data_IF_660696227684
#
_entry.id   IF_660696227684
#
_cell.length_a   1.000
_cell.length_b   1.000
_cell.length_c   1.000
_cell.angle_alpha   90.00
_cell.angle_beta   90.00
_cell.angle_gamma   90.00
#
_symmetry.space_group_name_H-M   'P 1'
#
loop_
_entity.id
_entity.type
_entity.pdbx_description
1 polymer ?
#
# COMPACT_ATOMS: atom_id res chain seq x y z
N UNK A 1 -10.66 -1.62 11.82
CA UNK A 1 -10.31 0.30 12.25
C UNK A 1 -11.76 0.68 12.48
N UNK A 2 -11.57 2.13 12.89
CA UNK A 2 -13.07 2.87 12.99
C UNK A 2 -13.18 3.67 12.14
N UNK A 3 -14.33 3.95 11.48
CA UNK A 3 -14.64 4.85 10.45
C UNK A 3 -13.60 6.25 10.39
N UNK A 4 -14.05 6.65 11.57
CA UNK A 4 -12.47 7.68 11.91
C UNK A 4 -11.66 7.97 11.79
N UNK A 5 -10.64 6.51 12.26
CA UNK A 5 -9.53 5.94 11.91
C UNK A 5 -9.37 6.09 10.31
N UNK A 6 -9.93 5.14 9.75
CA UNK A 6 -9.91 5.69 8.23
C UNK A 6 -10.15 6.93 7.77
N UNK A 7 -10.23 7.81 7.87
CA UNK A 7 -10.94 9.31 7.67
C UNK A 7 -9.54 10.03 8.08
N UNK A 8 -8.76 9.53 9.16
CA UNK A 8 -7.77 9.71 9.71
C UNK A 8 -6.34 9.67 8.33
N UNK A 9 -6.64 8.47 7.97
CA UNK A 9 -5.82 7.80 6.63
C UNK A 9 -5.82 8.85 5.36
N UNK A 10 -7.41 8.76 5.31
CA UNK A 10 -7.26 9.74 3.97
C UNK A 10 -6.94 11.56 3.89
N UNK A 11 -7.56 11.83 5.32
CA UNK A 11 -6.91 13.01 5.59
C UNK A 11 -5.26 13.55 5.03
N UNK A 12 -4.86 12.57 5.82
CA UNK A 12 -3.40 12.34 5.98
C UNK A 12 -2.65 12.19 4.09
N UNK A 13 -3.66 11.62 3.46
CA UNK A 13 -3.26 11.42 2.26
C UNK A 13 -3.67 12.73 1.27
N UNK A 14 -4.71 13.42 1.79
CA UNK A 14 -5.11 14.88 1.05
C UNK A 14 -6.28 14.12 0.28
N UNK A 15 -6.51 12.73 0.05
CA UNK A 15 -7.96 12.33 -0.85
C UNK A 15 -9.21 12.11 -0.55
N UNK A 16 -10.01 12.53 -1.09
CA UNK A 16 -11.09 12.65 -1.39
C UNK A 16 -11.75 10.84 -0.81
N UNK A 17 -11.52 9.94 -1.03
CA UNK A 17 -11.90 8.74 -0.92
C UNK A 17 -10.73 7.86 -0.66
N UNK A 18 -10.61 6.90 -0.29
CA UNK A 18 -9.74 5.22 -0.34
C UNK A 18 -10.52 4.43 -1.34
N UNK A 19 -9.80 3.63 -2.09
CA UNK A 19 -10.59 2.66 -2.94
C UNK A 19 -11.26 2.00 -2.02
N UNK A 20 -12.15 1.17 -2.07
CA UNK A 20 -13.28 0.52 -1.55
C UNK A 20 -12.48 -0.80 -0.79
N UNK A 21 -12.13 -1.49 -2.04
CA UNK A 21 -11.55 -2.86 -1.25
C UNK A 21 -10.33 -2.35 -0.30
N UNK A 22 -9.55 -1.81 -0.41
CA UNK A 22 -8.64 -1.02 0.63
C UNK A 22 -9.35 -0.77 2.12
N UNK A 23 -10.03 0.13 1.68
CA UNK A 23 -10.85 0.47 2.91
C UNK A 23 -11.52 -1.05 3.57
N UNK A 24 -12.42 -1.95 3.43
CA UNK A 24 -12.96 -3.39 3.58
C UNK A 24 -11.50 -3.83 4.41
N UNK A 25 -10.37 -3.51 3.66
CA UNK A 25 -9.39 -4.45 3.82
C UNK A 25 -8.86 -3.94 5.40
N UNK A 26 -8.89 -1.87 5.55
CA UNK A 26 -8.09 -1.09 6.41
C UNK A 26 -9.10 -1.94 8.29
N UNK A 27 -11.16 -1.87 7.90
CA UNK A 27 -11.92 -1.88 8.58
C UNK A 27 -11.44 -3.79 9.36
N UNK A 28 -10.99 -4.59 8.18
CA UNK A 28 -10.97 -5.97 8.99
C UNK A 28 -9.59 -6.17 9.67
N UNK A 29 -8.74 -5.56 8.93
CA UNK A 29 -7.52 -5.68 9.59
C UNK A 29 -6.53 -4.41 9.75
N UNK A 30 -7.05 -3.63 9.41
CA UNK A 30 -6.03 -2.19 9.60
C UNK A 30 -5.18 -2.38 11.08
N UNK A 31 -5.10 -3.45 11.80
CA UNK A 31 -4.23 -3.18 13.38
C UNK A 31 -3.33 -4.31 12.67
N UNK A 32 -2.99 -5.12 11.77
CA UNK A 32 -2.38 -6.23 11.54
C UNK A 32 -3.30 -7.48 10.66
N UNK A 33 -2.88 -7.97 9.62
CA UNK A 33 -3.19 -8.73 8.74
C UNK A 33 -2.50 -10.53 9.31
N UNK A 34 -2.09 -11.18 9.95
CA UNK A 34 -1.28 -11.72 10.76
C UNK A 34 -0.02 -11.91 9.44
N UNK A 35 0.10 -13.09 8.44
CA UNK A 35 1.50 -12.71 7.58
C UNK A 35 1.54 -12.30 6.42
N UNK A 36 0.34 -11.78 6.06
CA UNK A 36 0.01 -10.25 4.65
C UNK A 36 0.85 -9.13 5.66
N UNK A 37 2.01 -9.04 4.55
CA UNK A 37 2.72 -7.92 4.90
C UNK A 37 3.49 -7.97 6.35
N UNK A 38 3.86 -9.11 6.67
CA UNK A 38 4.64 -8.82 8.08
C UNK A 38 6.03 -8.69 8.32
N UNK A 39 6.35 -7.48 9.07
CA UNK A 39 7.34 -6.97 9.28
C UNK A 39 7.35 -5.72 8.16
N UNK A 40 6.11 -5.61 7.32
CA UNK A 40 6.52 -4.30 6.56
C UNK A 40 5.32 -3.25 7.27
N UNK A 41 5.74 -1.89 7.58
CA UNK A 41 4.71 -0.79 8.02
C UNK A 41 3.78 -0.67 7.44
N UNK A 42 2.91 -1.02 7.10
CA UNK A 42 1.16 -0.94 6.30
C UNK A 42 -0.19 -0.97 7.33
N UNK A 43 -0.04 -1.00 8.81
CA UNK A 43 -1.11 -0.76 9.53
C UNK A 43 -0.59 0.00 10.39
N UNK A 44 -1.94 0.75 10.87
CA UNK A 44 -2.52 1.54 12.08
C UNK A 44 -1.40 1.77 13.48
N UNK A 45 -0.64 2.78 14.07
CA UNK A 45 -0.78 3.90 13.23
C UNK A 45 0.30 4.24 12.35
N UNK A 46 1.40 3.17 11.75
CA UNK A 46 2.61 3.56 10.73
C UNK A 46 1.49 3.86 9.49
N UNK A 47 0.56 3.37 8.99
CA UNK A 47 -0.24 3.37 8.39
C UNK A 47 -0.37 5.42 7.41
N UNK A 48 -0.71 6.28 8.55
CA UNK A 48 -1.09 7.16 8.77
C UNK A 48 0.21 8.01 8.32
N UNK A 49 1.25 7.73 8.44
CA UNK A 49 2.82 8.65 8.18
C UNK A 49 3.23 8.07 6.39
N UNK A 50 2.09 7.30 5.62
CA UNK A 50 2.54 6.50 4.58
C UNK A 50 2.80 8.13 3.27
N UNK A 51 1.78 8.56 3.44
CA UNK A 51 1.97 10.08 2.69
C UNK A 51 3.60 10.64 2.70
N UNK A 52 4.10 10.95 4.21
CA UNK A 52 5.13 11.00 4.00
C UNK A 52 6.30 10.80 3.73
N UNK A 53 6.32 9.21 4.43
CA UNK A 53 7.50 8.71 4.04
C UNK A 53 7.30 8.21 2.20
N UNK A 54 6.51 8.03 1.69
CA UNK A 54 6.41 7.57 -0.04
C UNK A 54 7.01 8.79 -0.87
N UNK A 55 6.16 10.28 -0.14
CA UNK A 55 7.16 11.37 -0.64
C UNK A 55 8.58 11.59 -0.37
N UNK A 56 9.31 11.43 0.58
CA UNK A 56 10.45 11.39 1.06
C UNK A 56 11.13 9.94 -0.02
N UNK A 57 10.68 9.16 -0.38
CA UNK A 57 11.33 7.77 -0.72
C UNK A 57 11.22 8.48 -2.62
N UNK A 58 10.00 9.14 -2.93
CA UNK A 58 10.30 9.15 -4.61
C UNK A 58 10.79 10.72 -5.10
N UNK A 59 10.86 11.24 -3.88
CA UNK A 59 11.64 12.09 -3.48
C UNK A 59 13.81 12.02 -3.58
N UNK A 60 13.89 10.90 -2.91
CA UNK A 60 15.45 10.73 -2.82
C UNK A 60 15.39 9.81 -3.90
N UNK A 61 15.06 9.24 -4.74
CA UNK A 61 14.56 7.98 -5.97
C UNK A 61 14.38 8.28 -6.92
N UNK A 62 14.58 9.96 -7.59
CA UNK A 62 14.21 10.94 -8.68
C UNK A 62 14.10 9.94 -10.36
N UNK A 63 14.94 8.80 -10.33
CA UNK A 63 14.59 7.75 -11.56
C UNK A 63 13.21 6.94 -11.34
N UNK A 64 12.24 6.81 -9.98
CA UNK A 64 11.30 6.03 -10.10
C UNK A 64 10.26 7.79 -10.21
N UNK A 65 9.11 7.48 -11.19
CA UNK A 65 8.40 8.53 -10.77
C UNK A 65 6.97 7.98 -10.16
N UNK A 66 6.61 8.45 -9.23
CA UNK A 66 5.06 8.39 -8.30
C UNK A 66 4.17 8.72 -9.63
N UNK A 67 3.25 7.73 -9.92
CA UNK A 67 1.66 8.00 -10.71
C UNK A 67 1.01 9.08 -9.91
N UNK A 68 0.39 9.65 -10.49
CA UNK A 68 -0.19 11.18 -10.00
C UNK A 68 -0.70 10.51 -8.52
N UNK A 69 -2.24 10.32 -8.81
CA UNK A 69 -3.01 9.92 -7.65
C UNK A 69 -2.69 8.98 -6.76
N UNK A 70 -1.22 8.20 -6.88
CA UNK A 70 -0.76 6.94 -6.49
C UNK A 70 -1.02 7.19 -4.88
N UNK A 71 -1.52 6.34 -4.16
CA UNK A 71 -1.58 6.08 -2.85
C UNK A 71 -0.70 4.81 -2.01
N UNK A 72 0.59 5.27 -1.42
CA UNK A 72 1.11 4.74 -1.13
C UNK A 72 0.76 4.07 0.22
N UNK A 73 0.85 2.19 0.63
CA UNK A 73 -0.16 2.06 1.64
C UNK A 73 0.39 1.06 2.10
N UNK A 74 1.83 0.87 2.14
CA UNK A 74 2.90 -0.01 2.89
C UNK A 74 4.27 0.50 2.50
N UNK A 75 5.43 0.23 3.55
CA UNK A 75 6.38 0.21 3.40
C UNK A 75 7.51 -0.88 4.10
N UNK A 76 8.25 -1.49 3.14
CA UNK A 76 9.29 -2.57 4.15
C UNK A 76 10.38 -1.96 4.28
N UNK A 77 11.07 -1.84 5.63
CA UNK A 77 12.60 -1.42 5.89
C UNK A 77 13.02 -0.48 5.19
N UNK A 78 12.33 0.95 4.70
CA UNK A 78 12.63 2.10 3.78
C UNK A 78 12.75 1.57 2.64
N UNK A 79 13.26 0.38 2.09
CA UNK A 79 13.91 0.60 0.41
C UNK A 79 12.71 -0.76 -0.43
N UNK A 80 11.58 -0.97 0.12
CA UNK A 80 10.81 -1.29 -0.77
C UNK A 80 9.48 -0.70 -0.67
N UNK A 81 8.38 0.08 -1.50
CA UNK A 81 7.62 0.65 -1.08
C UNK A 81 5.90 0.02 -2.22
N UNK A 82 5.11 -0.21 -1.62
CA UNK A 82 3.95 -0.46 -2.52
C UNK A 82 3.30 0.73 -2.37
N UNK A 83 2.60 0.74 -3.66
CA UNK A 83 1.26 2.02 -3.68
C UNK A 83 -0.02 0.99 -4.69
N UNK A 84 -0.79 2.00 -4.78
CA UNK A 84 -2.08 1.91 -5.44
C UNK A 84 -1.89 2.76 -6.22
N UNK A 85 -2.12 2.64 -8.14
CA UNK A 85 -1.43 3.09 -9.12
C UNK A 85 -2.70 4.44 -9.54
N UNK A 86 -3.94 3.88 -9.38
CA UNK A 86 -5.58 4.60 -9.98
C UNK A 86 -6.45 4.29 -8.53
N UNK A 87 -6.65 5.32 -7.66
CA UNK A 87 -7.55 5.32 -6.55
C UNK A 87 -8.69 5.95 -6.73
N UNK A 88 -8.84 5.99 -8.31
CA UNK A 88 -10.29 5.68 -8.63
C UNK A 88 -11.26 4.86 -8.93
N UNK A 89 -10.32 3.45 -9.00
CA UNK A 89 -10.68 2.25 -9.51
C UNK A 89 -10.86 1.55 -7.71
N UNK A 90 -11.91 0.99 -7.16
CA UNK A 90 -12.66 0.79 -5.59
C UNK A 90 -11.74 -0.93 -5.73
N UNK A 91 -10.73 -1.06 -6.48
CA UNK A 91 -9.76 -2.19 -6.95
C UNK A 91 -8.53 -2.09 -6.99
N UNK A 92 -7.52 -1.14 -6.83
CA UNK A 92 -6.43 -0.41 -7.86
C UNK A 92 -5.37 -1.64 -8.26
N UNK A 93 -4.81 -1.54 -9.12
CA UNK A 93 -3.44 -2.11 -9.60
C UNK A 93 -2.39 -1.77 -8.16
N UNK A 94 -1.72 -2.78 -7.92
CA UNK A 94 -0.36 -2.95 -6.90
C UNK A 94 0.67 -2.38 -7.59
N UNK A 95 1.81 -2.16 -7.09
CA UNK A 95 3.20 -1.80 -7.63
C UNK A 95 3.72 -1.75 -6.38
N UNK A 96 5.21 -3.00 -6.42
CA UNK A 96 5.82 -2.85 -5.80
C UNK A 96 7.42 -2.36 -6.82
N UNK A 97 7.97 -0.91 -5.77
CA UNK A 97 9.13 -1.07 -6.14
C UNK A 97 10.38 -0.65 -5.18
N UNK A 98 11.79 -1.59 -5.59
CA UNK A 98 12.36 -1.00 -4.77
C UNK A 98 13.38 0.04 -5.21
N UNK A 99 14.13 0.44 -4.31
CA UNK A 99 15.32 1.50 -4.39
C UNK A 99 16.19 1.78 -4.88
N UNK A 100 16.82 2.34 -5.72
CA UNK A 100 17.41 2.43 -7.13
C UNK A 100 17.20 1.72 -8.32
N UNK A 101 15.91 1.14 -8.51
CA UNK A 101 15.56 0.59 -9.43
C UNK A 101 14.76 1.05 -9.93
N UNK A 102 14.55 1.94 -11.05
CA UNK A 102 13.54 2.75 -12.05
C UNK A 102 12.21 2.12 -12.25
N UNK A 103 12.14 0.63 -12.23
CA UNK A 103 11.32 -0.72 -12.70
C UNK A 103 10.08 -1.25 -12.28
N UNK A 104 9.28 -1.26 -11.78
CA UNK A 104 8.43 -2.17 -10.79
C UNK A 104 8.93 -3.23 -10.68
N UNK A 105 9.19 -3.89 -9.41
CA UNK A 105 9.68 -5.02 -9.24
C UNK A 105 8.37 -5.94 -9.63
N UNK A 106 7.30 -5.74 -9.06
CA UNK A 106 6.36 -6.23 -9.74
C UNK A 106 5.17 -5.52 -9.29
N UNK A 107 4.06 -6.17 -10.29
CA UNK A 107 2.88 -5.54 -10.43
C UNK A 107 1.71 -6.55 -9.92
N UNK A 108 0.50 -5.66 -9.65
CA UNK A 108 -0.59 -7.22 -9.12
C UNK A 108 -1.93 -6.17 -9.80
N UNK A 109 -2.68 -6.81 -10.91
CA UNK A 109 -3.64 -6.73 -11.33
C UNK A 109 -4.71 -5.48 -10.55
N UNK A 110 -4.63 -5.99 -9.40
CA UNK A 110 -5.72 -5.39 -8.12
C UNK A 110 -5.01 -5.73 -6.92
N UNK A 111 -5.52 -4.93 -6.06
CA UNK A 111 -5.66 -5.38 -4.32
C UNK A 111 -5.66 -6.14 -4.08
N UNK A 112 -6.74 -6.66 -4.44
CA UNK A 112 -7.51 -7.98 -4.23
C UNK A 112 -6.36 -9.21 -4.45
N UNK A 113 -6.05 -9.50 -6.17
CA UNK A 113 -4.70 -9.91 -6.61
C UNK A 113 -3.47 -9.79 -5.87
N UNK A 114 -3.24 -8.68 -4.86
CA UNK A 114 -1.73 -8.96 -4.22
C UNK A 114 -2.50 -9.44 -2.77
N UNK A 115 -3.72 -9.20 -2.50
CA UNK A 115 -3.57 -10.02 -1.02
C UNK A 115 -3.58 -11.50 -1.55
N UNK A 116 -4.62 -11.91 -2.07
CA UNK A 116 -4.42 -13.66 -2.66
C UNK A 116 -3.03 -14.50 -2.86
N UNK A 117 -2.11 -13.17 -3.56
CA UNK A 117 -1.11 -13.59 -3.81
C UNK A 117 -0.31 -13.82 -2.49
N UNK A 118 -0.54 -13.17 -1.43
CA UNK A 118 0.35 -13.43 0.02
C UNK A 118 -0.41 -14.29 0.64
N UNK A 119 -1.72 -15.40 0.35
CA UNK A 119 -1.81 -16.27 1.11
C UNK A 119 -1.67 -17.44 -0.20
N UNK A 120 -1.40 -17.35 -1.27
CA UNK A 120 -0.83 -18.60 -2.31
C UNK A 120 0.43 -18.67 -1.98
N UNK A 121 1.37 -17.86 -1.24
CA UNK A 121 2.62 -17.83 -0.88
C UNK A 121 3.39 -18.42 -0.09
N UNK A 122 2.24 -19.53 0.49
CA UNK A 122 1.84 -20.27 1.73
C UNK A 122 2.75 -21.70 1.75
N UNK A 123 3.66 -21.82 1.92
CA UNK A 123 4.32 -23.34 2.18
C UNK A 123 3.34 -24.23 2.85
N UNK A 124 2.22 -24.85 2.40
CA UNK A 124 1.25 -25.95 2.72
C UNK A 124 -0.18 -25.60 1.86
N UNK A 125 -0.44 -24.29 1.09
CA UNK A 125 -1.15 -24.58 0.15
C UNK A 125 -0.93 -25.34 -1.57
N UNK A 126 -1.21 -26.74 -1.27
CA UNK A 126 -1.43 -27.29 -2.27
C UNK A 126 -2.40 -28.49 -3.06
#
# INVERSE_FOLDING_TARGET
>A
MTAQQVAEIQEAWGVPQLPAVYVDFLTHMGFGAGRVLRGTDAFFPAVRQMKKWGDDFFHENSGISRPGEAVVFAMHQGYLVYWMSDISSPDPEVVLCAEGDPSPSRVWPSFTAFLNSHYEDEPGVK
#
